data_IF_703795490792
#
_entry.id   IF_703795490792
#
_cell.length_a   1.000
_cell.length_b   1.000
_cell.length_c   1.000
_cell.angle_alpha   90.00
_cell.angle_beta   90.00
_cell.angle_gamma   90.00
#
_symmetry.space_group_name_H-M   'P 1'
#
loop_
_entity.id
_entity.type
_entity.pdbx_description
1 polymer ?
#
# COMPACT_ATOMS: atom_id res chain seq x y z
N UNK A 1 -8.59 11.50 -17.62
CA UNK A 1 -7.31 12.25 -17.14
C UNK A 1 -7.71 12.89 -15.51
N UNK A 2 -8.48 12.92 -15.14
CA UNK A 2 -8.35 13.05 -13.56
C UNK A 2 -7.58 11.79 -12.39
N UNK A 3 -7.98 10.93 -13.40
CA UNK A 3 -7.39 9.36 -12.29
C UNK A 3 -5.37 9.78 -12.00
N UNK A 4 -5.01 10.06 -13.15
CA UNK A 4 -3.04 10.04 -13.32
C UNK A 4 -2.88 11.30 -12.63
N UNK A 5 -3.35 12.41 -12.73
CA UNK A 5 -3.66 13.84 -12.11
C UNK A 5 -3.34 13.67 -10.79
N UNK A 6 -4.82 13.39 -10.25
CA UNK A 6 -4.33 13.15 -8.96
C UNK A 6 -3.75 12.74 -8.08
N UNK A 7 -3.06 11.18 -8.85
CA UNK A 7 -2.00 10.25 -8.50
C UNK A 7 -0.65 10.85 -7.80
N UNK A 8 -0.13 11.60 -9.51
CA UNK A 8 1.10 12.78 -8.98
C UNK A 8 1.10 13.46 -8.04
N UNK A 9 -0.36 14.56 -7.74
CA UNK A 9 -0.31 15.26 -6.43
C UNK A 9 0.02 14.26 -5.32
N UNK A 10 -0.87 13.26 -5.21
CA UNK A 10 -0.64 12.04 -3.88
C UNK A 10 0.74 12.08 -3.43
N UNK A 11 1.34 11.36 -4.33
CA UNK A 11 2.63 11.13 -4.15
C UNK A 11 3.75 12.29 -3.98
N UNK A 12 3.48 12.87 -4.74
CA UNK A 12 4.26 14.76 -4.43
C UNK A 12 3.92 15.13 -2.82
N UNK A 13 2.75 15.15 -2.46
CA UNK A 13 2.15 15.62 -1.07
C UNK A 13 2.83 14.43 -0.05
N UNK A 14 3.00 13.45 -0.27
CA UNK A 14 3.75 12.03 0.52
C UNK A 14 5.16 12.43 0.50
N UNK A 15 5.55 12.65 -0.49
CA UNK A 15 7.26 13.28 -0.47
C UNK A 15 7.47 14.95 0.97
N UNK A 16 6.61 15.83 0.25
CA UNK A 16 6.30 17.15 1.12
C UNK A 16 6.08 16.62 2.88
N UNK A 17 5.02 16.24 2.69
CA UNK A 17 4.65 15.59 4.16
C UNK A 17 5.79 14.81 5.02
N UNK A 18 6.77 14.53 4.18
CA UNK A 18 7.61 13.13 4.97
C UNK A 18 8.55 14.61 4.98
N UNK A 19 9.30 15.66 4.22
CA UNK A 19 10.51 16.96 4.18
C UNK A 19 10.00 17.72 5.65
N UNK A 20 8.25 17.88 5.42
CA UNK A 20 8.21 18.28 6.60
C UNK A 20 7.49 17.83 8.00
N UNK A 21 8.48 16.93 7.82
CA UNK A 21 8.28 16.02 9.58
C UNK A 21 6.92 15.66 9.75
N UNK A 22 5.54 15.95 8.60
CA UNK A 22 4.20 15.70 9.03
C UNK A 22 3.72 13.67 8.70
N UNK A 23 4.92 13.36 9.77
CA UNK A 23 5.05 11.63 9.30
C UNK A 23 3.64 10.93 9.38
N UNK A 24 2.97 11.26 10.65
CA UNK A 24 1.55 10.72 10.56
C UNK A 24 0.54 11.31 9.06
N UNK A 25 0.49 12.36 8.55
CA UNK A 25 -0.22 12.37 7.66
C UNK A 25 0.83 11.94 6.56
N UNK A 26 1.89 11.76 5.96
CA UNK A 26 3.03 10.63 5.19
C UNK A 26 2.22 9.41 5.57
N UNK A 27 1.85 8.80 6.49
CA UNK A 27 1.83 7.48 6.26
C UNK A 27 0.03 7.40 6.20
N UNK A 28 -0.45 8.34 6.03
CA UNK A 28 -1.83 8.27 6.14
C UNK A 28 -2.27 8.34 3.83
N UNK A 29 -1.03 9.34 3.47
CA UNK A 29 -1.57 9.53 2.24
C UNK A 29 -0.53 7.85 1.61
N UNK A 30 0.39 7.64 2.24
CA UNK A 30 1.11 5.83 1.54
C UNK A 30 -0.19 5.10 1.67
N UNK A 31 -0.94 4.84 2.66
CA UNK A 31 -2.36 4.01 3.42
C UNK A 31 -2.87 4.03 2.20
N UNK A 32 -3.44 5.38 1.53
CA UNK A 32 -4.32 5.53 0.30
C UNK A 32 -4.23 5.22 -0.62
N UNK A 33 -2.81 5.69 -1.14
CA UNK A 33 -2.12 5.31 -2.04
C UNK A 33 -2.26 3.64 -2.72
N UNK A 34 -1.49 2.96 -1.52
CA UNK A 34 -1.06 1.45 -1.35
C UNK A 34 -2.27 1.02 -1.94
N UNK A 35 -3.77 0.87 -0.93
CA UNK A 35 -5.10 1.24 -1.27
C UNK A 35 -5.41 0.89 -2.68
N UNK A 36 -5.25 2.11 -3.27
CA UNK A 36 -5.80 1.97 -4.61
C UNK A 36 -4.55 1.41 -5.66
N UNK A 37 -3.57 1.16 -5.16
CA UNK A 37 -2.68 -0.15 -6.42
C UNK A 37 -3.26 -1.40 -5.61
N UNK A 38 -3.88 -2.09 -4.89
CA UNK A 38 -4.24 -2.97 -4.58
C UNK A 38 -5.25 -3.37 -5.45
N UNK A 39 -6.16 -2.51 -5.02
CA UNK A 39 -7.52 -2.32 -6.41
C UNK A 39 -7.16 -2.62 -8.08
N UNK A 40 -6.20 -1.77 -7.98
CA UNK A 40 -5.62 -1.49 -9.63
C UNK A 40 -4.89 -3.06 -10.10
N UNK A 41 -4.42 -3.65 -8.79
CA UNK A 41 -3.61 -5.29 -9.35
C UNK A 41 -4.91 -6.02 -9.14
N UNK A 42 -5.65 -6.14 -8.30
CA UNK A 42 -7.09 -6.91 -8.12
C UNK A 42 -7.78 -6.49 -9.75
N UNK A 43 -8.84 -5.66 -9.91
CA UNK A 43 -8.62 -5.15 -11.42
C UNK A 43 -7.83 -5.71 -12.62
N UNK A 44 -7.10 -6.10 -12.56
CA UNK A 44 -6.14 -6.33 -13.76
C UNK A 44 -5.83 -8.38 -13.85
N UNK A 45 -6.78 -8.39 -12.62
CA UNK A 45 -6.83 -10.30 -12.48
C UNK A 45 -7.90 -10.80 -11.88
N UNK A 46 -9.05 -10.41 -11.83
CA UNK A 46 -10.64 -10.72 -12.06
C UNK A 46 -11.84 -9.57 -10.80
N UNK A 47 -11.11 -8.50 -10.62
CA UNK A 47 -11.62 -7.36 -9.81
C UNK A 47 -11.36 -7.58 -8.30
N UNK A 48 -11.62 -6.55 -8.01
CA UNK A 48 -11.13 -6.11 -6.49
C UNK A 48 -13.07 -7.08 -5.49
N UNK A 49 -13.21 -7.96 -6.07
CA UNK A 49 -14.09 -8.64 -5.32
C UNK A 49 -14.43 -10.17 -4.88
N UNK A 50 -14.57 -10.37 -3.46
CA UNK A 50 -14.59 -11.66 -3.36
C UNK A 50 -15.22 -12.50 -3.91
N UNK A 51 -15.14 -13.74 -3.51
CA UNK A 51 -15.56 -14.77 -4.43
C UNK A 51 -16.88 -15.08 -4.27
N UNK A 52 -17.84 -13.96 -3.66
CA UNK A 52 -19.50 -14.08 -3.68
C UNK A 52 -19.88 -12.72 -4.68
N UNK A 53 -19.07 -11.99 -4.93
CA UNK A 53 -19.09 -10.88 -5.60
C UNK A 53 -19.07 -9.29 -4.93
N UNK A 54 -18.66 -9.86 -3.84
CA UNK A 54 -18.91 -8.31 -2.45
C UNK A 54 -16.96 -7.45 -2.90
N UNK A 55 -17.64 -6.18 -2.88
CA UNK A 55 -16.36 -5.21 -2.54
C UNK A 55 -15.28 -5.95 -1.55
N UNK A 56 -13.85 -6.07 -1.43
CA UNK A 56 -12.86 -6.09 -0.77
C UNK A 56 -12.57 -5.10 -0.70
N UNK A 57 -13.00 -4.78 0.86
CA UNK A 57 -12.25 -3.24 1.47
C UNK A 57 -11.83 -2.61 1.96
N UNK A 58 -11.05 -4.08 2.69
CA UNK A 58 -9.88 -3.42 3.67
C UNK A 58 -8.30 -4.29 2.86
N UNK A 59 -7.17 -3.16 3.48
CA UNK A 59 -5.96 -3.24 2.94
C UNK A 59 -5.69 -4.93 3.08
N UNK A 60 -5.84 -5.11 4.31
CA UNK A 60 -5.65 -7.08 4.64
C UNK A 60 -5.82 -7.97 3.90
N UNK A 61 -7.60 -8.14 3.45
CA UNK A 61 -7.76 -9.10 2.79
C UNK A 61 -7.76 -8.63 1.38
N UNK A 62 -7.23 -7.53 1.45
CA UNK A 62 -7.10 -7.23 -0.96
C UNK A 62 -5.33 -8.15 -0.85
N UNK A 63 -4.48 -7.60 0.24
CA UNK A 63 -3.24 -8.57 -0.19
C UNK A 63 -3.34 -9.88 0.20
N UNK A 64 -4.02 -10.04 0.84
CA UNK A 64 -4.47 -12.04 0.95
C UNK A 64 -4.97 -12.08 -0.38
N UNK A 65 -6.02 -11.74 -0.71
CA UNK A 65 -6.26 -12.19 -2.29
C UNK A 65 -5.53 -11.83 -2.99
N UNK A 66 -4.69 -10.89 -3.53
CA UNK A 66 -3.30 -10.99 -4.47
C UNK A 66 -2.53 -11.98 -3.90
N UNK A 67 -1.92 -12.45 -3.42
CA UNK A 67 -0.52 -13.66 -2.22
C UNK A 67 -1.62 -14.85 -2.74
N UNK A 68 -3.18 -14.79 -2.85
CA UNK A 68 -3.68 -15.98 -3.26
C UNK A 68 -3.52 -16.22 -4.91
N UNK A 69 -3.72 -15.21 -5.40
CA UNK A 69 -4.24 -15.48 -7.16
C UNK A 69 -2.82 -14.99 -7.20
N UNK A 70 -1.53 -15.10 -6.88
CA UNK A 70 -0.02 -15.52 -7.23
C UNK A 70 0.15 -16.69 -7.60
N UNK A 71 -0.72 -17.73 -6.99
CA UNK A 71 -0.47 -18.90 -6.82
C UNK A 71 -0.81 -19.49 -8.70
N UNK A 72 -1.93 -18.93 -8.87
CA UNK A 72 -2.85 -19.25 -10.42
C UNK A 72 -2.01 -18.09 -11.26
N UNK A 73 -1.98 -17.25 -10.93
CA UNK A 73 -1.70 -15.87 -12.39
C UNK A 73 -0.19 -15.14 -12.66
N UNK A 74 0.41 -16.55 -13.38
CA UNK A 74 1.58 -16.08 -13.91
C UNK A 74 2.21 -14.36 -13.89
N UNK A 75 1.61 -13.60 -14.63
CA UNK A 75 1.61 -12.33 -14.73
C UNK A 75 1.98 -11.27 -13.43
N UNK A 76 0.84 -11.42 -12.39
CA UNK A 76 0.67 -10.77 -11.27
C UNK A 76 2.13 -11.77 -10.55
N UNK A 77 2.34 -12.71 -10.58
CA UNK A 77 3.62 -13.28 -9.93
C UNK A 77 4.88 -12.38 -10.61
N UNK A 78 5.14 -12.45 -11.68
CA UNK A 78 6.53 -11.51 -12.52
C UNK A 78 6.03 -10.41 -11.97
N UNK A 79 4.74 -9.25 -11.91
CA UNK A 79 4.83 -7.84 -11.75
C UNK A 79 5.35 -7.67 -10.04
N UNK A 80 4.78 -8.59 -8.89
CA UNK A 80 5.13 -8.35 -7.57
C UNK A 80 6.01 -9.52 -7.28
N UNK A 81 7.21 -9.48 -7.50
CA UNK A 81 8.32 -10.74 -6.95
C UNK A 81 9.13 -10.36 -5.57
N UNK A 82 9.67 -11.04 -5.36
CA UNK A 82 10.48 -11.19 -4.10
C UNK A 82 9.34 -10.70 -2.75
N UNK A 83 9.96 -10.27 -1.92
CA UNK A 83 9.38 -9.88 -0.38
C UNK A 83 8.12 -8.97 -0.50
N UNK A 84 7.76 -8.65 -2.04
CA UNK A 84 7.22 -7.12 -1.73
C UNK A 84 5.85 -7.07 -1.04
N UNK A 85 5.18 -8.13 -1.29
CA UNK A 85 3.70 -8.18 -0.42
C UNK A 85 4.04 -8.19 1.20
N UNK A 86 5.14 -9.37 1.81
CA UNK A 86 5.56 -9.33 3.05
C UNK A 86 5.95 -8.14 3.25
N UNK A 87 6.18 -7.56 2.96
CA UNK A 87 7.20 -6.22 3.75
C UNK A 87 5.55 -5.20 3.81
N UNK A 88 4.94 -5.03 2.53
CA UNK A 88 3.65 -4.47 2.93
C UNK A 88 2.54 -4.80 4.32
N UNK A 89 2.59 -6.51 4.44
CA UNK A 89 2.10 -6.73 5.39
C UNK A 89 2.79 -6.67 6.43
N UNK A 90 4.03 -6.54 7.06
CA UNK A 90 4.89 -6.25 7.89
C UNK A 90 4.22 -4.42 8.16
N UNK A 91 4.09 -3.47 7.13
CA UNK A 91 4.07 -2.11 6.97
C UNK A 91 2.44 -2.04 7.15
N UNK A 92 1.47 -2.91 6.49
CA UNK A 92 0.45 -2.50 7.30
C UNK A 92 0.03 -3.27 8.88
N UNK A 93 1.11 -4.04 9.86
CA UNK A 93 0.91 -4.39 11.12
C UNK A 93 1.39 -2.77 11.87
N UNK A 94 3.00 -2.65 11.41
CA UNK A 94 3.36 -0.96 11.78
C UNK A 94 2.41 -0.32 11.82
N UNK A 95 1.96 0.08 11.16
CA UNK A 95 0.65 1.16 10.98
C UNK A 95 -0.31 1.06 11.98
N UNK A 96 -0.90 -0.35 12.20
CA UNK A 96 -1.89 -0.44 13.02
C UNK A 96 -1.14 -0.09 14.49
N UNK A 97 0.17 -0.87 14.78
CA UNK A 97 0.61 -0.61 16.09
C UNK A 97 0.70 0.68 16.37
N UNK A 98 1.21 1.71 15.11
CA UNK A 98 1.38 2.95 15.86
C UNK A 98 -0.20 3.43 16.13
N UNK A 99 -1.22 2.90 15.30
CA UNK A 99 -2.51 3.72 15.51
C UNK A 99 -3.09 3.15 17.30
N UNK A 100 -2.96 2.31 17.24
CA UNK A 100 -2.65 1.39 19.25
C UNK A 100 -2.02 2.42 20.34
N UNK A 101 -1.08 2.48 19.43
CA UNK A 101 0.24 3.05 20.71
C UNK A 101 -0.27 4.92 20.89
N UNK A 102 -1.48 5.36 19.85
CA UNK A 102 -1.26 6.40 19.73
C UNK A 102 -2.59 6.73 20.78
N UNK A 103 -3.55 5.49 21.12
CA UNK A 103 -4.49 5.48 21.66
C UNK A 103 -4.59 4.99 23.46
N UNK A 104 -3.57 3.72 23.53
CA UNK A 104 -3.46 3.11 24.60
C UNK A 104 -2.10 3.98 25.56
N UNK A 105 -1.66 4.91 25.76
CA UNK A 105 -0.69 5.24 26.27
C UNK A 105 0.37 3.96 26.26
N UNK A 106 0.51 3.23 25.65
CA UNK A 106 1.70 2.21 26.22
C UNK A 106 3.13 2.65 25.86
N UNK A 107 3.08 3.69 24.69
CA UNK A 107 4.51 4.65 24.33
C UNK A 107 4.56 5.58 24.62
N UNK A 108 5.72 6.10 24.93
CA UNK A 108 6.04 7.55 25.23
C UNK A 108 5.91 7.84 24.16
N UNK A 109 5.65 9.81 23.80
CA UNK A 109 5.61 10.85 22.58
C UNK A 109 6.90 10.69 21.86
N UNK A 110 7.68 10.38 22.33
CA UNK A 110 9.59 10.37 21.38
C UNK A 110 9.13 9.11 20.56
N UNK A 111 8.73 8.20 21.58
CA UNK A 111 8.35 6.49 20.57
C UNK A 111 7.78 6.57 19.26
N UNK A 112 6.77 7.75 19.80
CA UNK A 112 5.54 7.40 18.79
C UNK A 112 5.76 8.16 17.36
N UNK A 113 6.90 9.05 17.49
CA UNK A 113 7.24 10.28 16.60
C UNK A 113 8.05 9.01 15.72
N UNK A 114 9.16 8.69 16.43
CA UNK A 114 10.05 7.71 15.75
C UNK A 114 9.12 6.41 15.05
N UNK A 115 8.27 5.34 15.80
CA UNK A 115 7.36 4.84 14.46
C UNK A 115 6.51 5.40 13.80
N UNK A 116 5.90 6.60 13.82
CA UNK A 116 5.66 7.67 12.96
C UNK A 116 6.22 7.60 11.72
N UNK A 117 7.73 7.91 11.88
CA UNK A 117 8.65 8.55 11.08
C UNK A 117 9.10 7.17 10.52
N UNK A 118 9.27 5.54 10.99
CA UNK A 118 9.56 4.50 10.35
C UNK A 118 8.20 3.83 9.40
N UNK A 119 7.00 4.04 9.86
CA UNK A 119 5.82 4.24 8.82
C UNK A 119 5.71 4.79 7.43
N UNK A 120 6.27 6.07 7.91
CA UNK A 120 6.05 7.59 6.54
C UNK A 120 7.36 6.77 5.64
N UNK A 121 8.19 6.27 6.04
CA UNK A 121 9.43 6.23 5.47
C UNK A 121 8.99 4.74 4.12
N UNK A 122 9.11 3.96 5.31
CA UNK A 122 8.58 2.47 4.60
C UNK A 122 7.86 2.59 3.65
N UNK A 123 6.25 3.23 3.88
CA UNK A 123 5.29 3.50 3.12
C UNK A 123 5.54 4.18 2.02
N UNK A 124 6.24 4.86 1.95
CA UNK A 124 7.03 5.74 0.49
C UNK A 124 7.77 4.78 -0.51
N UNK A 125 8.71 4.29 0.47
CA UNK A 125 9.05 2.67 -0.31
C UNK A 125 8.20 2.15 -0.66
N UNK A 126 7.44 1.50 -0.22
CA UNK A 126 6.25 0.50 -1.08
C UNK A 126 5.40 1.23 -1.68
N UNK A 127 4.95 2.77 -1.56
CA UNK A 127 4.12 3.18 -2.91
C UNK A 127 4.99 3.76 -4.01
N UNK A 128 6.56 3.74 -3.91
CA UNK A 128 7.39 2.98 -5.32
C UNK A 128 7.26 2.06 -6.01
N UNK A 129 7.66 1.06 -5.12
CA UNK A 129 7.37 -0.23 -5.68
C UNK A 129 6.49 -1.16 -6.12
N UNK A 130 5.28 -0.72 -5.39
CA UNK A 130 4.03 -0.97 -5.82
C UNK A 130 3.63 -0.54 -7.24
N UNK A 131 3.87 0.84 -7.36
CA UNK A 131 2.63 1.47 -8.50
C UNK A 131 4.22 1.14 -9.62
N UNK A 132 5.27 0.44 -9.13
CA UNK A 132 6.14 -0.18 -10.53
C UNK A 132 5.38 -1.43 -10.83
N UNK A 133 4.89 -2.17 -9.72
CA UNK A 133 4.79 -3.44 -9.60
C UNK A 133 3.03 -3.03 -10.50
N UNK A 134 2.60 -1.99 -10.74
CA UNK A 134 1.05 -2.34 -11.36
C UNK A 134 1.40 -1.88 -12.49
N UNK A 135 2.49 -1.14 -12.98
CA UNK A 135 2.74 -0.43 -14.33
C UNK A 135 3.58 -2.10 -15.07
N UNK A 136 4.19 -2.82 -14.52
CA UNK A 136 4.64 -4.21 -14.97
C UNK A 136 3.21 -4.67 -14.92
N UNK A 137 2.54 -5.45 -14.63
CA UNK A 137 1.00 -6.18 -14.42
C UNK A 137 0.05 -5.55 -15.81
N UNK A 138 0.26 -4.59 -16.28
CA UNK A 138 -0.61 -3.68 -16.65
C UNK A 138 0.16 -4.12 -18.13
N UNK A 139 1.87 -4.01 -18.54
CA UNK A 139 2.35 -4.59 -19.33
C UNK A 139 2.16 -6.02 -19.74
N UNK A 140 2.30 -6.32 -18.65
CA UNK A 140 2.46 -8.37 -18.97
C UNK A 140 0.69 -8.82 -19.60
N UNK A 141 -0.17 -7.81 -19.26
CA UNK A 141 -1.61 -8.88 -19.43
C UNK A 141 -1.64 -7.92 -20.66
N UNK A 142 -1.40 -6.67 -21.64
CA UNK A 142 -1.00 -6.31 -22.75
C UNK A 142 -0.72 -6.77 -23.80
N UNK A 143 0.69 -7.70 -24.01
CA UNK A 143 1.39 -8.53 -24.53
C UNK A 143 1.18 -10.20 -24.19
#
# INVERSE_FOLDING_TARGET
MAKDYNYKVLISRLGEAIKDEFFLEASWLAYAILEDRLVSALDETGGAVTTTGRPIRMLGPKLGEIKARQQSVLNLRKAFFGDMLDRLDAWKDQRNDLMHAMADESKSISEIDQLAQDVAISGRDLVRDFCAACRRLKRFNRG
#
